data_IF_879936240093
#
_entry.id   IF_879936240093
#
_cell.length_a   1.000
_cell.length_b   1.000
_cell.length_c   1.000
_cell.angle_alpha   90.00
_cell.angle_beta   90.00
_cell.angle_gamma   90.00
#
_symmetry.space_group_name_H-M   'P 1'
#
loop_
_entity.id
_entity.type
_entity.pdbx_description
1 polymer ?
#
# COMPACT_ATOMS: atom_id res chain seq x y z
N UNK A 1 -9.08 -25.18 -10.03
CA UNK A 1 -9.30 -24.40 -9.18
C UNK A 1 -8.13 -23.45 -9.21
N UNK A 2 -6.14 -23.46 -9.93
CA UNK A 2 -5.55 -23.25 -9.14
C UNK A 2 -5.64 -21.45 -9.94
N UNK A 3 -6.73 -21.30 -11.24
CA UNK A 3 -6.33 -19.95 -11.82
C UNK A 3 -7.29 -18.92 -10.82
N UNK A 4 -8.28 -19.15 -10.70
CA UNK A 4 -9.08 -17.93 -9.77
C UNK A 4 -8.86 -17.98 -8.17
N UNK A 5 -7.58 -19.07 -7.79
CA UNK A 5 -6.96 -18.38 -6.54
C UNK A 5 -6.21 -17.24 -6.75
N UNK A 6 -5.10 -18.00 -7.64
CA UNK A 6 -4.08 -17.17 -8.36
C UNK A 6 -4.54 -15.38 -8.73
N UNK A 7 -5.49 -15.62 -9.22
CA UNK A 7 -6.48 -14.04 -9.93
C UNK A 7 -6.92 -13.59 -8.16
N UNK A 8 -7.59 -13.89 -7.52
CA UNK A 8 -7.98 -13.30 -6.59
C UNK A 8 -6.47 -12.93 -5.61
N UNK A 9 -5.33 -13.67 -5.41
CA UNK A 9 -4.06 -13.59 -4.95
C UNK A 9 -3.26 -11.94 -5.61
N UNK A 10 -3.24 -12.32 -6.86
CA UNK A 10 -2.98 -10.90 -7.83
C UNK A 10 -3.62 -9.79 -7.31
N UNK A 11 -5.24 -9.65 -7.47
CA UNK A 11 -6.28 -8.54 -7.23
C UNK A 11 -6.00 -8.01 -5.84
N UNK A 12 -5.76 -8.93 -4.86
CA UNK A 12 -5.53 -8.59 -3.77
C UNK A 12 -4.41 -8.24 -3.26
N UNK A 13 -3.16 -8.12 -4.18
CA UNK A 13 -1.62 -7.64 -4.20
C UNK A 13 -1.97 -6.35 -4.97
N UNK A 14 -2.62 -6.29 -5.78
CA UNK A 14 -2.65 -5.10 -6.17
C UNK A 14 -3.46 -4.00 -5.62
N UNK A 15 -4.65 -4.44 -5.36
CA UNK A 15 -5.13 -3.63 -3.88
C UNK A 15 -4.22 -3.52 -2.59
N UNK A 16 -3.49 -4.10 -2.16
CA UNK A 16 -2.44 -3.54 -1.37
C UNK A 16 -1.72 -2.31 -1.64
N UNK A 17 -1.11 -2.78 -2.59
CA UNK A 17 -0.27 -1.64 -3.77
C UNK A 17 -0.48 -0.62 -3.66
N UNK A 18 -1.88 -0.70 -4.43
CA UNK A 18 -2.93 0.82 -4.66
C UNK A 18 -2.74 1.98 -3.02
N UNK A 19 -3.33 0.67 -2.03
CA UNK A 19 -3.79 1.52 -1.06
C UNK A 19 -2.75 2.03 0.20
N UNK A 20 -1.23 1.31 -0.57
CA UNK A 20 0.16 2.22 0.22
C UNK A 20 0.46 3.24 0.04
N UNK A 21 0.23 3.51 -1.62
CA UNK A 21 0.25 5.08 -2.44
C UNK A 21 -0.89 5.64 -1.91
N UNK A 22 -1.65 5.24 -1.90
CA UNK A 22 -3.22 6.62 -2.00
C UNK A 22 -2.97 7.40 -0.88
N UNK A 23 -3.04 7.39 0.52
CA UNK A 23 -2.68 8.16 1.15
C UNK A 23 -1.61 9.74 1.25
N UNK A 24 -0.54 9.32 0.23
CA UNK A 24 0.56 10.25 -0.03
C UNK A 24 -0.56 10.82 -1.43
N UNK A 25 -1.05 10.31 -2.19
CA UNK A 25 -1.59 11.22 -3.22
C UNK A 25 -3.14 11.97 -2.20
N UNK A 26 -3.39 11.63 -1.60
CA UNK A 26 -4.53 12.46 -0.99
C UNK A 26 -3.43 13.52 -0.50
N UNK A 27 -2.71 13.38 0.11
CA UNK A 27 -1.84 14.63 0.59
C UNK A 27 -1.49 15.56 -0.18
N UNK A 28 -0.53 15.05 -1.40
CA UNK A 28 -0.55 16.02 -2.39
C UNK A 28 -1.27 16.74 -3.07
N UNK A 29 -2.77 16.04 -3.22
CA UNK A 29 -3.75 17.06 -3.26
C UNK A 29 -4.03 17.78 -2.65
N UNK A 30 -4.54 17.74 -1.37
CA UNK A 30 -4.43 18.51 -0.09
C UNK A 30 -3.51 19.69 -0.23
N UNK A 31 -2.55 19.43 -0.18
CA UNK A 31 -1.55 20.77 -0.43
C UNK A 31 -2.14 21.44 -1.79
N UNK A 32 -1.63 20.60 -2.66
CA UNK A 32 -2.07 21.41 -3.59
C UNK A 32 -3.71 22.74 -3.86
N UNK A 33 -4.54 21.61 -2.52
CA UNK A 33 -5.70 22.73 -2.43
C UNK A 33 -5.66 23.83 -1.29
N UNK A 34 -4.46 23.88 -0.78
CA UNK A 34 -4.30 24.96 0.40
C UNK A 34 -3.79 26.47 -0.18
N UNK A 35 -4.02 26.40 -1.57
CA UNK A 35 -3.35 27.59 -2.25
C UNK A 35 -4.30 28.51 -2.58
N UNK A 36 -5.40 27.77 -3.68
CA UNK A 36 -6.35 28.62 -5.04
C UNK A 36 -7.57 28.59 -5.04
N UNK A 37 -8.76 28.32 -4.17
CA UNK A 37 -10.02 28.08 -4.58
C UNK A 37 -10.52 28.19 -6.09
N UNK A 38 -10.73 27.41 -6.74
CA UNK A 38 -11.22 27.43 -7.81
C UNK A 38 -11.54 25.77 -8.45
N UNK A 39 -11.37 26.02 -9.85
CA UNK A 39 -12.22 24.34 -10.16
C UNK A 39 -11.30 23.16 -10.17
N UNK A 40 -9.90 23.40 -9.83
CA UNK A 40 -9.24 22.48 -9.31
C UNK A 40 -9.38 21.89 -8.15
N UNK A 41 -9.91 22.86 -6.95
CA UNK A 41 -10.15 22.03 -5.89
C UNK A 41 -11.68 21.35 -5.89
N UNK A 42 -12.44 21.74 -7.18
CA UNK A 42 -13.80 21.36 -6.59
C UNK A 42 -13.70 19.77 -7.81
N UNK A 43 -12.59 19.52 -8.29
CA UNK A 43 -12.47 18.13 -8.88
C UNK A 43 -11.77 17.62 -7.64
N UNK A 44 -10.50 17.68 -7.04
CA UNK A 44 -9.74 17.22 -7.11
C UNK A 44 -10.64 17.28 -5.38
N UNK A 45 -11.73 17.95 -4.72
CA UNK A 45 -12.54 17.29 -3.82
C UNK A 45 -13.54 16.15 -3.91
N UNK A 46 -13.78 16.13 -5.57
CA UNK A 46 -14.99 14.94 -5.59
C UNK A 46 -14.19 13.99 -5.79
N UNK A 47 -12.97 14.64 -6.11
CA UNK A 47 -11.90 13.31 -6.60
C UNK A 47 -11.66 11.92 -5.14
N UNK A 48 -11.07 13.00 -4.34
CA UNK A 48 -11.12 12.89 -2.90
C UNK A 48 -12.18 11.98 -2.39
N UNK A 49 -13.52 12.95 -2.56
CA UNK A 49 -15.28 12.35 -2.12
C UNK A 49 -15.26 10.70 -3.01
N UNK A 50 -15.01 10.75 -4.02
CA UNK A 50 -14.88 9.64 -4.95
C UNK A 50 -14.19 8.06 -4.12
N UNK A 51 -12.48 8.66 -3.75
CA UNK A 51 -11.88 7.80 -3.41
C UNK A 51 -12.32 7.00 -1.84
N UNK A 52 -13.12 8.24 -1.35
CA UNK A 52 -13.42 8.14 0.05
C UNK A 52 -15.03 6.92 -0.03
N UNK A 53 -15.87 7.14 -1.13
CA UNK A 53 -16.66 6.34 -1.42
C UNK A 53 -16.36 5.42 -1.38
N UNK A 54 -15.85 4.62 -2.29
CA UNK A 54 -15.14 3.34 -2.76
C UNK A 54 -14.39 3.15 -1.30
N UNK A 55 -13.53 3.74 -0.54
CA UNK A 55 -13.08 3.36 0.70
C UNK A 55 -13.74 2.96 1.80
N UNK A 56 -14.74 4.09 1.93
CA UNK A 56 -15.58 4.18 3.07
C UNK A 56 -16.43 3.12 2.57
N UNK A 57 -17.10 2.91 1.66
CA UNK A 57 -18.60 2.06 1.74
C UNK A 57 -17.94 0.51 2.46
N UNK A 58 -17.33 0.22 2.02
CA UNK A 58 -16.36 -1.04 2.79
C UNK A 58 -16.15 -0.74 4.26
N UNK A 59 -15.68 0.50 4.73
CA UNK A 59 -14.96 0.65 5.67
C UNK A 59 -16.49 1.05 6.69
N UNK A 60 -17.09 1.75 6.35
CA UNK A 60 -18.61 2.27 7.13
C UNK A 60 -19.60 0.42 7.25
N UNK A 61 -18.95 -0.09 5.91
CA UNK A 61 -20.34 -1.62 6.37
C UNK A 61 -19.72 -2.15 7.66
N UNK A 62 -18.10 -1.98 7.60
CA UNK A 62 -17.52 -2.83 8.50
C UNK A 62 -17.50 -1.73 10.27
N UNK A 63 -17.36 -0.65 9.56
CA UNK A 63 -17.74 0.42 11.18
C UNK A 63 -19.41 -0.14 11.50
N UNK A 64 -20.84 -0.20 10.79
CA UNK A 64 -21.88 -0.26 11.41
C UNK A 64 -21.60 -1.43 11.71
N UNK A 65 -21.36 -2.81 11.22
CA UNK A 65 -21.22 -4.07 11.51
C UNK A 65 -20.91 -4.26 12.74
N UNK A 66 -19.89 -3.26 13.64
CA UNK A 66 -19.40 -3.40 14.69
C UNK A 66 -17.99 -4.60 14.33
N UNK A 67 -17.65 -4.99 13.50
CA UNK A 67 -17.13 -6.50 13.67
C UNK A 67 -16.33 -5.61 12.21
N UNK A 68 -14.62 -5.93 12.45
CA UNK A 68 -13.66 -6.42 11.17
C UNK A 68 -13.76 -7.17 10.54
N UNK A 69 -14.69 -8.24 10.97
CA UNK A 69 -15.29 -9.52 10.01
C UNK A 69 -16.40 -9.53 9.73
N UNK A 70 -16.61 -9.57 8.63
CA UNK A 70 -18.18 -9.45 7.49
C UNK A 70 -17.70 -11.28 7.51
N UNK A 71 -18.91 -11.84 7.60
CA UNK A 71 -18.99 -13.38 7.02
C UNK A 71 -19.39 -13.26 5.92
N UNK A 72 -18.47 -14.11 4.78
CA UNK A 72 -18.49 -13.77 3.46
C UNK A 72 -20.03 -13.79 2.59
N UNK A 73 -20.14 -12.64 1.94
CA UNK A 73 -20.85 -13.09 0.73
C UNK A 73 -20.58 -13.73 -0.23
N UNK A 74 -21.82 -14.37 -1.07
CA UNK A 74 -21.52 -14.99 -1.87
C UNK A 74 -20.39 -15.01 -2.79
N UNK A 75 -19.74 -15.66 -3.31
CA UNK A 75 -18.11 -16.19 -4.16
C UNK A 75 -18.55 -14.98 -5.29
N UNK A 76 -19.82 -14.61 -6.23
CA UNK A 76 -19.82 -14.35 -7.45
C UNK A 76 -19.22 -12.60 -7.72
N UNK A 77 -19.67 -12.33 -6.03
CA UNK A 77 -19.16 -10.90 -6.63
C UNK A 77 -18.18 -9.99 -6.53
N UNK A 78 -17.31 -11.08 -5.41
CA UNK A 78 -16.12 -10.11 -4.87
C UNK A 78 -14.72 -9.73 -5.55
N UNK A 79 -14.46 -10.89 -6.19
CA UNK A 79 -13.75 -10.14 -7.45
C UNK A 79 -13.66 -9.25 -8.36
N UNK A 80 -14.90 -9.22 -8.82
CA UNK A 80 -15.88 -8.11 -9.68
C UNK A 80 -15.74 -6.85 -8.38
N UNK A 81 -15.96 -7.05 -7.41
CA UNK A 81 -15.92 -5.36 -6.65
C UNK A 81 -14.78 -4.97 -6.50
N UNK A 82 -13.54 -6.02 -6.25
CA UNK A 82 -12.11 -5.34 -6.11
C UNK A 82 -11.95 -5.43 -7.63
N UNK A 83 -11.92 -5.71 -8.90
CA UNK A 83 -11.69 -5.31 -9.57
C UNK A 83 -12.48 -4.21 -10.51
N UNK A 84 -13.18 -3.77 -9.99
CA UNK A 84 -14.03 -2.53 -10.05
C UNK A 84 -13.57 -1.23 -9.52
N UNK A 85 -13.45 -1.75 -7.98
CA UNK A 85 -12.38 -0.80 -7.46
C UNK A 85 -11.51 -0.50 -7.73
N UNK A 86 -10.61 -1.56 -8.19
CA UNK A 86 -8.81 -1.47 -8.71
C UNK A 86 -9.26 -0.15 -10.23
N UNK A 87 -10.03 -0.64 -10.73
CA UNK A 87 -10.07 -0.18 -12.46
C UNK A 87 -10.61 1.61 -12.11
N UNK A 88 -11.41 2.03 -11.11
CA UNK A 88 -11.85 2.78 -10.53
C UNK A 88 -10.14 4.11 -10.24
N UNK A 89 -9.86 3.10 -9.21
CA UNK A 89 -8.43 3.44 -8.38
C UNK A 89 -7.49 4.37 -9.86
N UNK A 90 -7.24 2.93 -10.56
CA UNK A 90 -6.63 3.22 -11.76
C UNK A 90 -7.19 4.81 -12.36
N UNK A 91 -8.52 4.67 -12.95
CA UNK A 91 -8.81 5.88 -13.63
C UNK A 91 -8.42 7.04 -12.46
N UNK A 92 -9.36 7.35 -11.68
CA UNK A 92 -9.19 7.80 -10.76
C UNK A 92 -7.45 8.69 -10.23
N UNK A 93 -6.10 7.98 -10.55
CA UNK A 93 -4.65 8.76 -10.22
C UNK A 93 -4.59 9.29 -11.82
N UNK A 94 -4.84 8.18 -12.73
CA UNK A 94 -4.84 9.22 -14.12
C UNK A 94 -5.94 10.48 -14.29
N UNK A 95 -6.88 10.55 -13.44
CA UNK A 95 -7.65 11.55 -13.59
C UNK A 95 -6.56 12.86 -12.97
N UNK A 96 -6.21 12.42 -11.37
CA UNK A 96 -5.67 13.83 -10.48
C UNK A 96 -4.43 14.08 -11.24
N UNK A 97 -3.64 12.80 -12.04
CA UNK A 97 -2.43 13.33 -12.78
C UNK A 97 -2.63 14.18 -14.38
N UNK A 98 -3.82 14.06 -14.35
CA UNK A 98 -4.43 14.70 -16.23
C UNK A 98 -4.83 16.11 -15.20
N UNK A 99 -5.28 15.99 -14.02
CA UNK A 99 -5.91 17.59 -13.39
C UNK A 99 -4.63 18.32 -13.49
N UNK A 100 -3.40 17.65 -12.28
CA UNK A 100 -2.32 18.47 -12.12
C UNK A 100 -1.33 19.17 -13.28
N UNK A 101 -1.31 17.76 -14.32
CA UNK A 101 -0.71 18.63 -15.22
C UNK A 101 -1.95 19.60 -16.49
N UNK A 102 -3.07 19.60 -16.27
CA UNK A 102 -4.23 20.32 -17.04
C UNK A 102 -3.87 22.01 -16.16
N UNK A 103 -3.67 22.07 -14.67
CA UNK A 103 -4.26 22.84 -13.79
C UNK A 103 -2.61 23.95 -13.90
N UNK A 104 -1.72 23.09 -13.85
CA UNK A 104 0.02 23.74 -13.88
C UNK A 104 0.48 24.41 -14.56
N UNK A 105 -0.75 24.42 -15.79
CA UNK A 105 -0.03 24.20 -17.80
C UNK A 105 -1.05 25.06 -18.32
N UNK A 106 -1.68 26.04 -17.57
CA UNK A 106 -2.25 27.30 -18.52
C UNK A 106 -0.66 27.89 -19.39
N UNK A 107 0.35 27.59 -19.31
CA UNK A 107 1.23 27.81 -20.42
C UNK A 107 2.18 26.47 -20.69
N UNK A 108 1.93 25.66 -20.21
CA UNK A 108 3.20 24.44 -20.62
C UNK A 108 2.33 23.50 -21.79
N UNK A 109 3.23 23.29 -22.50
CA UNK A 109 3.05 22.86 -23.58
C UNK A 109 2.41 21.07 -23.59
N UNK A 110 2.08 20.76 -24.21
CA UNK A 110 1.51 19.15 -24.20
C UNK A 110 2.06 17.93 -23.60
N UNK A 111 3.53 18.43 -24.55
CA UNK A 111 4.51 17.53 -24.08
C UNK A 111 5.45 17.13 -22.45
N UNK A 112 4.88 18.77 -21.97
CA UNK A 112 5.13 18.69 -20.94
C UNK A 112 4.18 18.05 -19.47
N UNK A 113 3.02 18.23 -19.65
CA UNK A 113 1.97 17.75 -19.31
C UNK A 113 1.93 16.21 -19.59
N UNK A 114 2.20 15.49 -20.33
CA UNK A 114 2.85 14.15 -20.55
C UNK A 114 4.17 13.59 -20.17
N UNK A 115 5.03 14.60 -19.76
CA UNK A 115 6.43 14.11 -18.89
C UNK A 115 5.79 14.05 -17.25
N UNK A 116 4.82 15.05 -16.86
CA UNK A 116 4.20 15.08 -15.59
C UNK A 116 3.45 14.07 -15.33
N UNK A 117 2.28 13.48 -16.17
CA UNK A 117 1.84 12.45 -16.09
C UNK A 117 3.00 11.18 -15.79
N UNK A 118 3.54 10.89 -16.72
CA UNK A 118 4.55 9.69 -16.84
C UNK A 118 5.70 9.95 -15.12
N UNK A 119 5.74 10.81 -15.07
CA UNK A 119 6.80 10.60 -13.61
C UNK A 119 5.93 10.15 -12.41
N UNK A 120 4.57 10.68 -12.43
CA UNK A 120 3.68 10.66 -11.38
C UNK A 120 3.55 9.05 -11.52
N UNK A 121 2.84 8.55 -12.27
CA UNK A 121 2.42 6.84 -12.59
C UNK A 121 4.31 6.08 -12.51
N UNK A 122 5.25 6.68 -12.57
CA UNK A 122 5.96 5.90 -12.43
C UNK A 122 6.82 5.97 -10.38
N UNK A 123 6.87 7.17 -10.03
CA UNK A 123 6.70 7.18 -8.68
C UNK A 123 5.69 6.49 -7.71
N UNK A 124 4.58 6.47 -8.46
CA UNK A 124 3.23 5.09 -7.85
C UNK A 124 3.40 3.74 -8.12
N UNK A 125 4.34 3.82 -9.22
CA UNK A 125 4.66 1.98 -9.51
C UNK A 125 5.75 1.92 -8.44
N UNK A 126 7.07 3.01 -8.52
CA UNK A 126 8.22 2.43 -7.77
C UNK A 126 7.51 2.34 -6.17
N UNK A 127 6.79 2.76 -5.44
CA UNK A 127 6.76 3.07 -4.06
C UNK A 127 5.33 1.68 -4.14
N UNK A 128 4.45 1.81 -4.74
CA UNK A 128 3.56 0.76 -4.47
C UNK A 128 4.34 -0.63 -5.07
N UNK A 129 5.38 -1.08 -5.31
CA UNK A 129 6.19 -1.83 -5.92
C UNK A 129 6.38 -3.28 -4.29
N UNK A 130 6.75 -2.38 -3.84
CA UNK A 130 7.12 -3.12 -2.37
C UNK A 130 6.38 -3.98 -1.75
N UNK A 131 5.12 -2.77 -1.38
CA UNK A 131 3.92 -4.06 -0.89
C UNK A 131 3.78 -5.10 -1.56
N UNK A 132 3.92 -4.83 -2.95
CA UNK A 132 3.34 -5.61 -3.96
C UNK A 132 4.32 -7.38 -3.71
N UNK A 133 5.63 -6.87 -4.39
CA UNK A 133 6.74 -8.28 -3.65
C UNK A 133 6.56 -8.70 -2.74
N UNK A 134 6.34 -7.95 -1.72
CA UNK A 134 6.04 -8.23 -0.31
C UNK A 134 4.95 -9.50 -0.13
N UNK A 135 3.44 -9.15 -0.18
CA UNK A 135 2.16 -9.61 -0.64
C UNK A 135 2.50 -10.81 -1.47
N UNK A 136 2.72 -10.45 -2.50
CA UNK A 136 2.90 -12.03 -2.88
C UNK A 136 3.96 -12.62 -2.77
N UNK A 137 4.97 -12.62 -2.17
CA UNK A 137 6.07 -13.77 -1.36
C UNK A 137 5.14 -13.99 -0.47
N UNK A 138 4.21 -13.70 0.26
CA UNK A 138 3.56 -14.21 1.47
C UNK A 138 2.53 -15.21 0.67
N UNK A 139 1.71 -14.79 -0.30
CA UNK A 139 0.80 -15.47 -1.30
C UNK A 139 1.41 -17.08 -1.38
N UNK A 140 2.84 -16.82 -1.93
CA UNK A 140 3.72 -17.83 -2.34
C UNK A 140 4.06 -18.90 -1.55
N UNK A 141 4.52 -18.05 -0.21
CA UNK A 141 5.04 -19.03 1.31
C UNK A 141 4.12 -19.78 1.77
N UNK A 142 2.09 -19.30 1.45
CA UNK A 142 1.18 -20.15 1.89
C UNK A 142 0.73 -20.89 0.94
N UNK A 143 1.34 -20.92 -0.12
CA UNK A 143 0.73 -21.98 -1.38
C UNK A 143 2.03 -23.36 -1.37
N UNK A 144 3.19 -22.78 -1.04
CA UNK A 144 4.30 -23.70 -0.87
C UNK A 144 5.60 -23.42 -0.36
N UNK A 145 5.87 -24.18 0.71
CA UNK A 145 6.44 -24.24 1.90
C UNK A 145 8.01 -23.86 1.19
N UNK A 146 8.56 -25.00 0.10
CA UNK A 146 9.81 -25.18 -0.59
C UNK A 146 9.88 -23.54 -1.05
N UNK A 147 8.67 -22.78 -2.06
CA UNK A 147 9.26 -21.74 -2.38
C UNK A 147 9.40 -20.19 -1.42
N UNK A 148 8.87 -20.53 -0.10
CA UNK A 148 8.69 -19.49 1.06
C UNK A 148 10.06 -18.71 0.96
N UNK A 149 10.94 -19.88 1.09
CA UNK A 149 12.38 -19.11 1.36
C UNK A 149 12.77 -18.04 0.28
N UNK A 150 12.85 -18.57 -1.27
CA UNK A 150 13.16 -18.05 -2.51
C UNK A 150 12.31 -16.91 -2.34
N UNK A 151 10.97 -17.26 -2.41
CA UNK A 151 9.61 -15.75 -2.68
C UNK A 151 10.77 -15.19 -1.67
N UNK A 152 10.68 -15.14 -0.68
CA UNK A 152 10.83 -13.91 0.48
C UNK A 152 11.93 -13.31 0.36
N UNK A 153 13.32 -13.81 -0.11
CA UNK A 153 14.70 -13.73 -0.26
C UNK A 153 14.38 -12.41 -1.75
N UNK A 154 13.45 -13.01 -2.73
CA UNK A 154 13.34 -12.23 -4.25
C UNK A 154 12.68 -11.08 -3.81
N UNK A 155 11.91 -10.96 -2.42
CA UNK A 155 11.21 -9.96 -2.11
C UNK A 155 11.99 -8.75 -1.19
N UNK A 156 13.09 -9.44 -0.60
CA UNK A 156 13.84 -8.62 0.11
C UNK A 156 15.00 -7.93 -1.11
N UNK A 157 15.87 -8.79 -2.31
CA UNK A 157 16.08 -8.21 -3.17
C UNK A 157 15.56 -7.22 -4.07
N UNK A 158 14.22 -7.85 -4.31
CA UNK A 158 13.27 -6.23 -4.73
C UNK A 158 13.33 -4.86 -4.29
N UNK A 159 13.23 -4.54 -2.93
CA UNK A 159 13.16 -3.52 -1.97
C UNK A 159 14.54 -2.99 -2.71
N UNK A 160 15.39 -3.57 -2.03
CA UNK A 160 16.86 -2.93 -2.24
C UNK A 160 16.96 -2.22 -4.07
N UNK A 161 16.82 -3.30 -4.52
CA UNK A 161 16.95 -2.86 -6.42
C UNK A 161 15.94 -1.89 -6.72
N UNK A 162 14.64 -2.15 -6.38
CA UNK A 162 14.03 -0.81 -6.44
C UNK A 162 14.65 0.61 -6.53
N UNK A 163 14.94 0.78 -4.97
CA UNK A 163 16.14 1.80 -4.58
C UNK A 163 17.07 1.92 -5.27
N UNK A 164 17.97 1.31 -5.59
CA UNK A 164 19.29 1.44 -6.69
C UNK A 164 18.50 1.84 -7.96
N UNK A 165 17.46 1.51 -8.63
CA UNK A 165 17.32 1.49 -9.75
C UNK A 165 16.59 2.61 -9.98
N UNK A 166 16.10 3.68 -9.12
CA UNK A 166 15.15 4.71 -8.95
C UNK A 166 16.37 5.90 -8.14
N UNK A 167 17.78 5.51 -8.27
CA UNK A 167 18.18 6.44 -7.41
C UNK A 167 18.28 6.68 -5.98
N UNK A 168 17.98 6.39 -5.21
CA UNK A 168 17.49 6.42 -4.06
C UNK A 168 18.91 6.81 -3.23
N UNK A 169 18.78 7.95 -2.43
CA UNK A 169 19.72 8.07 -1.37
C UNK A 169 19.46 7.29 -0.11
N UNK A 170 20.84 7.19 0.11
CA UNK A 170 21.29 5.90 1.18
C UNK A 170 20.29 6.07 2.52
N UNK A 171 19.51 6.40 2.96
CA UNK A 171 18.67 7.12 3.58
C UNK A 171 17.17 6.39 3.32
N UNK A 172 17.03 7.28 2.35
CA UNK A 172 15.83 6.23 1.76
C UNK A 172 15.72 5.12 1.60
N UNK A 173 16.93 4.26 1.22
CA UNK A 173 17.09 2.71 0.99
C UNK A 173 16.96 2.32 2.46
N UNK A 174 17.89 2.55 3.38
CA UNK A 174 17.50 1.92 4.74
C UNK A 174 16.03 2.23 5.20
N UNK A 175 15.42 3.50 5.29
CA UNK A 175 14.35 3.84 5.90
C UNK A 175 13.21 2.66 5.39
N UNK A 176 13.20 2.50 4.11
CA UNK A 176 12.13 1.26 3.41
C UNK A 176 12.93 0.30 3.13
N UNK A 177 13.73 -0.73 3.10
CA UNK A 177 14.69 -2.04 3.20
C UNK A 177 14.38 -2.09 4.88
N UNK A 178 14.90 -1.61 5.87
CA UNK A 178 15.20 -2.29 7.15
C UNK A 178 13.59 -2.82 7.67
N UNK A 179 12.52 -1.82 7.65
CA UNK A 179 11.24 -2.45 7.87
C UNK A 179 10.84 -3.11 6.82
N UNK A 180 10.95 -2.64 5.57
CA UNK A 180 10.17 -3.64 4.98
C UNK A 180 10.87 -5.18 4.71
N UNK A 181 12.00 -5.59 5.24
CA UNK A 181 12.56 -6.73 5.28
C UNK A 181 11.97 -7.56 6.52
N UNK A 182 11.64 -6.52 8.11
CA UNK A 182 11.09 -7.03 8.47
C UNK A 182 9.47 -7.78 8.52
N UNK A 183 9.54 -7.06 7.98
CA UNK A 183 7.75 -7.28 7.17
C UNK A 183 7.42 -8.63 6.89
N UNK A 184 8.41 -8.25 5.55
CA UNK A 184 8.68 -9.32 4.58
C UNK A 184 8.89 -11.13 5.30
N UNK A 185 9.83 -10.51 6.19
CA UNK A 185 10.82 -11.88 6.73
C UNK A 185 9.88 -12.76 8.20
N UNK A 186 9.36 -11.59 8.89
CA UNK A 186 8.57 -12.34 10.25
C UNK A 186 6.55 -12.40 9.59
N UNK A 187 6.16 -11.68 8.23
CA UNK A 187 5.26 -12.14 8.12
C UNK A 187 5.55 -13.34 7.03
N UNK A 188 6.09 -13.89 6.40
CA UNK A 188 6.63 -14.82 5.76
C UNK A 188 6.53 -16.15 7.02
N UNK A 189 7.23 -16.09 8.16
CA UNK A 189 7.29 -17.00 9.02
C UNK A 189 5.76 -17.02 10.27
N UNK A 190 5.15 -16.04 9.88
CA UNK A 190 3.85 -15.90 10.29
C UNK A 190 2.76 -17.24 9.56
N UNK A 191 2.76 -16.91 7.91
CA UNK A 191 2.27 -17.37 7.08
C UNK A 191 2.65 -19.27 6.95
N UNK A 192 3.92 -19.10 7.12
CA UNK A 192 4.52 -20.74 7.00
C UNK A 192 4.08 -21.93 8.27
N UNK A 193 3.71 -20.79 9.50
CA UNK A 193 3.18 -21.40 10.66
C UNK A 193 1.07 -21.28 10.56
N UNK A 194 0.60 -20.80 9.83
CA UNK A 194 -0.32 -20.71 9.66
C UNK A 194 -0.93 -19.74 8.36
N UNK A 195 -1.81 -20.79 7.66
CA UNK A 195 -2.76 -20.34 6.26
C UNK A 195 -3.79 -20.02 6.43
N UNK A 196 -4.70 -19.08 6.85
CA UNK A 196 -5.94 -19.44 6.97
C UNK A 196 -6.79 -18.29 7.13
N UNK A 197 -7.92 -17.48 6.92
CA UNK A 197 -8.55 -16.34 6.98
C UNK A 197 -8.43 -15.74 8.16
N UNK A 198 -7.80 -16.08 9.65
CA UNK A 198 -6.87 -15.47 10.51
C UNK A 198 -5.55 -14.22 10.34
N UNK A 199 -4.93 -15.36 9.11
CA UNK A 199 -3.82 -14.66 8.93
C UNK A 199 -3.36 -13.40 8.62
N UNK A 200 -4.45 -12.83 7.43
CA UNK A 200 -4.37 -11.45 6.78
C UNK A 200 -4.41 -10.41 7.77
N UNK A 201 -5.72 -10.48 9.00
CA UNK A 201 -5.60 -9.58 9.96
C UNK A 201 -4.23 -9.87 10.97
N UNK A 202 -3.28 -10.53 10.96
CA UNK A 202 -2.49 -10.84 11.52
C UNK A 202 -1.19 -10.13 10.88
N UNK A 203 -1.37 -10.13 9.88
CA UNK A 203 -0.23 -9.47 8.70
C UNK A 203 -0.49 -7.95 8.46
N UNK A 204 -1.46 -7.46 9.02
CA UNK A 204 -1.73 -6.29 9.07
C UNK A 204 -0.96 -5.57 10.25
N UNK A 205 -1.18 -6.67 11.29
CA UNK A 205 -1.45 -5.86 12.37
C UNK A 205 0.36 -6.06 12.78
N UNK A 206 1.01 -6.75 11.99
CA UNK A 206 2.65 -7.06 12.28
C UNK A 206 3.03 -6.29 11.45
N UNK A 207 2.57 -5.54 10.03
CA UNK A 207 2.79 -4.28 9.46
C UNK A 207 2.87 -2.99 10.02
N UNK A 208 1.83 -3.15 11.03
CA UNK A 208 1.35 -1.90 11.60
C UNK A 208 2.69 -1.93 13.19
N UNK A 209 2.33 -2.78 13.79
CA UNK A 209 3.96 -3.10 14.79
C UNK A 209 5.36 -2.38 14.11
N UNK A 210 5.78 -3.25 12.92
CA UNK A 210 6.86 -3.13 12.84
C UNK A 210 7.20 -2.05 12.18
N UNK A 211 6.77 -0.49 11.47
CA UNK A 211 6.73 0.08 11.25
C UNK A 211 6.31 1.34 11.87
N UNK A 212 5.54 1.11 12.92
CA UNK A 212 5.45 1.93 14.18
C UNK A 212 6.55 1.87 15.32
N UNK A 213 6.98 0.75 15.52
CA UNK A 213 8.70 0.61 16.06
C UNK A 213 9.62 1.25 15.67
N UNK A 214 9.89 0.96 14.02
CA UNK A 214 10.63 1.43 12.99
C UNK A 214 10.50 2.92 13.51
N UNK A 215 9.14 3.75 12.81
CA UNK A 215 9.13 4.91 13.21
C UNK A 215 9.73 5.69 14.31
N UNK A 216 8.83 5.41 15.37
CA UNK A 216 9.64 5.11 16.96
C UNK A 216 11.02 5.75 17.04
N UNK A 217 11.65 4.44 16.17
CA UNK A 217 13.03 4.19 16.87
C UNK A 217 14.34 5.47 16.07
N UNK A 218 13.75 5.51 14.42
CA UNK A 218 14.21 6.73 13.78
C UNK A 218 13.76 7.80 14.13
N UNK A 219 12.57 7.95 14.46
CA UNK A 219 12.58 9.18 15.34
C UNK A 219 13.57 9.93 16.68
N UNK A 220 13.10 8.46 17.23
CA UNK A 220 14.74 8.57 18.65
C UNK A 220 16.43 8.75 18.16
N UNK A 221 16.72 7.98 17.06
CA UNK A 221 17.89 8.15 16.46
C UNK A 221 18.27 9.84 16.12
N UNK A 222 16.99 10.52 15.20
CA UNK A 222 17.03 11.42 14.97
C UNK A 222 17.35 12.87 16.26
N UNK A 223 16.22 12.40 17.09
CA UNK A 223 16.43 13.25 18.47
C UNK A 223 18.19 13.33 19.56
N UNK A 224 18.00 11.83 18.75
CA UNK A 224 19.40 11.74 19.81
C UNK A 224 20.63 12.05 18.32
N UNK A 225 20.34 12.41 17.65
CA UNK A 225 21.89 12.75 16.72
C UNK A 225 21.91 14.17 16.91
N UNK A 226 20.62 15.18 16.98
CA UNK A 226 20.48 16.81 17.61
C UNK A 226 21.57 16.83 19.11
N UNK A 227 21.17 15.91 20.03
CA UNK A 227 21.77 15.68 21.43
C UNK A 227 23.27 16.35 21.09
N UNK A 228 23.70 15.56 20.33
CA UNK A 228 25.32 15.26 19.94
C UNK A 228 25.98 16.21 19.24
N UNK A 229 24.89 17.15 17.94
CA UNK A 229 25.52 17.81 17.15
C UNK A 229 26.52 17.26 15.92
N UNK A 230 25.79 15.86 15.69
CA UNK A 230 26.66 15.17 14.78
C UNK A 230 25.59 15.15 13.36
N UNK A 231 25.55 15.95 12.46
CA UNK A 231 24.86 15.83 11.44
C UNK A 231 25.15 14.76 10.85
N UNK A 232 25.56 14.08 10.81
CA UNK A 232 25.79 12.63 9.83
C UNK A 232 25.05 11.88 9.81
N UNK A 233 24.06 11.68 10.61
CA UNK A 233 23.30 10.31 10.96
C UNK A 233 21.82 11.04 11.08
N UNK A 234 21.42 11.92 9.89
CA UNK A 234 20.23 12.38 9.76
C UNK A 234 19.71 11.04 8.88
N UNK A 235 18.44 10.06 9.74
CA UNK A 235 17.88 9.54 8.90
C UNK A 235 16.67 9.81 7.62
N UNK A 236 15.92 10.74 8.32
CA UNK A 236 14.81 11.24 7.88
C UNK A 236 15.13 12.98 7.39
N UNK A 237 14.28 13.51 6.46
CA UNK A 237 14.05 14.81 6.64
C UNK A 237 12.43 14.58 7.52
N UNK A 238 11.56 15.78 8.00
CA UNK A 238 10.83 15.91 8.72
C UNK A 238 9.42 15.62 7.02
N UNK A 239 9.63 15.52 5.93
CA UNK A 239 8.96 15.30 4.75
C UNK A 239 8.73 14.12 4.62
N UNK A 240 9.93 13.51 4.36
CA UNK A 240 10.15 12.01 3.91
C UNK A 240 9.54 11.09 5.05
N UNK A 241 9.73 11.51 6.50
CA UNK A 241 9.28 10.60 7.78
C UNK A 241 7.71 11.02 7.45
N UNK A 242 6.73 11.81 6.70
CA UNK A 242 5.52 11.62 7.06
C UNK A 242 5.16 11.11 5.79
N UNK A 243 6.15 11.38 4.74
CA UNK A 243 5.38 10.03 3.42
C UNK A 243 5.90 8.78 3.93
N UNK A 244 6.31 8.42 5.00
CA UNK A 244 6.62 6.95 4.46
C UNK A 244 5.55 6.45 6.16
N UNK A 245 4.99 7.50 6.72
CA UNK A 245 4.36 7.58 7.55
C UNK A 245 2.76 7.42 7.27
N UNK A 246 2.52 7.90 5.59
CA UNK A 246 1.47 7.59 5.06
C UNK A 246 1.73 6.91 4.32
N UNK A 247 2.23 6.15 3.78
CA UNK A 247 2.77 4.51 3.04
C UNK A 247 2.33 3.33 3.87
N UNK A 248 2.99 3.69 5.24
CA UNK A 248 2.51 2.39 6.10
C UNK A 248 1.12 2.32 6.63
N UNK A 249 0.79 3.46 6.75
CA UNK A 249 -0.61 3.57 6.95
C UNK A 249 -1.57 2.92 6.01
N UNK A 250 -1.23 3.46 4.48
CA UNK A 250 -1.95 2.79 3.38
C UNK A 250 -1.66 1.26 3.42
N UNK A 251 -0.40 0.55 3.46
CA UNK A 251 -0.62 -0.62 3.56
C UNK A 251 -1.31 -1.30 4.49
N UNK A 252 -1.14 -0.87 6.12
CA UNK A 252 -2.20 -1.47 6.46
C UNK A 252 -3.50 -1.38 6.40
N UNK A 253 -4.10 -0.11 5.87
CA UNK A 253 -5.43 -0.05 4.82
C UNK A 253 -5.35 -1.49 4.10
N UNK A 254 -4.75 -1.03 3.29
CA UNK A 254 -4.60 -2.14 2.21
C UNK A 254 -4.89 -3.55 2.77
N UNK A 255 -4.47 -3.92 3.56
CA UNK A 255 -4.60 -5.53 4.36
C UNK A 255 -5.39 -5.53 4.81
N UNK A 256 -6.13 -4.53 5.38
CA UNK A 256 -7.10 -4.84 6.45
C UNK A 256 -8.42 -4.68 5.82
N UNK A 257 -8.87 -3.87 5.01
CA UNK A 257 -10.11 -3.48 4.02
C UNK A 257 -10.29 -4.54 2.76
N UNK A 258 -9.27 -4.89 2.19
CA UNK A 258 -9.22 -5.81 1.55
C UNK A 258 -10.13 -7.04 1.75
N UNK A 259 -10.98 -7.93 0.62
CA UNK A 259 -11.11 -9.00 1.05
C UNK A 259 -10.61 -9.86 1.36
N UNK A 260 -10.30 -10.46 2.07
CA UNK A 260 -9.93 -11.66 2.23
C UNK A 260 -9.99 -12.76 1.53
N UNK A 261 -8.64 -13.09 0.12
CA UNK A 261 -8.87 -14.68 -0.54
C UNK A 261 -8.26 -15.69 0.08
N UNK A 262 -7.85 -16.24 1.44
CA UNK A 262 -7.35 -17.11 1.87
C UNK A 262 -8.52 -17.61 2.56
N UNK A 263 -8.63 -19.33 2.02
CA UNK A 263 -9.48 -19.96 2.46
C UNK A 263 -10.44 -19.95 3.79
N UNK A 264 -11.27 -20.06 4.33
CA UNK A 264 -11.89 -19.96 5.70
C UNK A 264 -12.12 -21.80 5.44
N UNK A 265 -11.30 -22.28 6.29
CA UNK A 265 -10.92 -23.97 6.82
C UNK A 265 -12.87 -24.20 7.56
N UNK A 266 -12.78 -22.95 8.53
CA UNK A 266 -14.06 -23.25 9.75
C UNK A 266 -14.88 -23.93 8.88
N UNK A 267 -15.41 -23.16 7.97
CA UNK A 267 -16.54 -22.78 6.76
C UNK A 267 -16.88 -23.75 6.20
N UNK A 268 -15.71 -24.77 5.56
CA UNK A 268 -15.75 -25.95 5.15
C UNK A 268 -15.81 -27.27 5.66
N UNK A 269 -15.67 -27.46 7.39
CA UNK A 269 -16.16 -28.51 8.44
C UNK A 269 -17.77 -28.08 8.64
N UNK A 270 -18.27 -27.14 8.96
CA UNK A 270 -19.14 -27.19 9.35
C UNK A 270 -20.36 -27.25 8.11
N UNK A 271 -20.58 -27.46 6.37
CA UNK A 271 -21.18 -27.56 5.99
C UNK A 271 -20.68 -28.74 5.14
N UNK A 272 -19.91 -29.85 5.88
CA UNK A 272 -19.90 -30.63 6.02
C UNK A 272 -20.43 -31.95 7.07
N UNK A 273 -21.30 -31.61 7.84
CA UNK A 273 -21.87 -32.02 9.17
C UNK A 273 -23.31 -31.54 8.70
#
# INVERSE_FOLDING_TARGET
MPFARALAYTVYTLWVSVCAFAPELLWQGFVLMRGHFGAAELFSALFIGTLFAFFVEPLVERLKAGRWHLAHAPSGGMLLGVLVSLAFGIVVVCIHEAMIAYIGAEHAGDEAKKASLARAIDSACEWASIPAAVTAAWFVSGTSRRLALPATGLACVWIVFIGHSYGWGWPIVVTSAVPGFLIALLGSGVVLRRWDASTIPVLAQLTAWVAGIWMLLAWGVQAGSELIDSPGLQLYTPEAFYEDLRFYLGWCLGLSVAPNPVPDNRAQNDRAT
#
